data_IF_661976960202
#
_entry.id   IF_661976960202
#
_cell.length_a   1.000
_cell.length_b   1.000
_cell.length_c   1.000
_cell.angle_alpha   90.00
_cell.angle_beta   90.00
_cell.angle_gamma   90.00
#
_symmetry.space_group_name_H-M   'P 1'
#
loop_
_entity.id
_entity.type
_entity.pdbx_description
1 polymer ?
#
# COMPACT_ATOMS: atom_id res chain seq x y z
N UNK A 1 32.44 8.31 2.64
CA UNK A 1 31.08 8.52 1.63
C UNK A 1 30.46 7.12 1.02
N UNK A 2 31.04 6.13 1.61
CA UNK A 2 30.99 4.49 1.21
C UNK A 2 29.24 4.32 2.31
N UNK A 3 29.35 4.87 3.44
CA UNK A 3 28.46 4.43 4.86
C UNK A 3 26.97 5.27 4.60
N UNK A 4 26.32 6.23 3.68
CA UNK A 4 25.60 6.70 3.43
C UNK A 4 24.88 6.30 2.24
N UNK A 5 25.66 5.95 1.24
CA UNK A 5 25.05 5.36 0.22
C UNK A 5 24.67 3.72 0.30
N UNK A 6 25.47 3.46 1.46
CA UNK A 6 25.24 1.59 1.67
C UNK A 6 23.61 1.97 3.00
N UNK A 7 23.95 3.09 3.41
CA UNK A 7 22.18 3.02 4.31
C UNK A 7 20.99 2.94 3.92
N UNK A 8 21.03 3.86 2.27
CA UNK A 8 20.26 4.51 1.72
C UNK A 8 19.73 3.42 0.85
N UNK A 9 20.72 2.60 -0.05
CA UNK A 9 20.77 1.40 -0.64
C UNK A 9 20.25 0.19 0.25
N UNK A 10 19.98 -0.58 1.82
CA UNK A 10 19.70 -1.02 2.56
C UNK A 10 17.94 -0.34 2.77
N UNK A 11 18.30 0.66 3.07
CA UNK A 11 16.82 0.98 2.68
C UNK A 11 15.71 1.32 1.79
N UNK A 12 16.31 1.04 1.09
CA UNK A 12 15.84 0.69 -0.80
C UNK A 12 15.24 -0.53 -0.35
N UNK A 13 16.61 -1.49 -0.37
CA UNK A 13 16.12 -2.87 -0.60
C UNK A 13 15.92 -3.74 0.49
N UNK A 14 14.99 -3.02 1.70
CA UNK A 14 14.12 -3.29 2.67
C UNK A 14 12.96 -3.86 2.49
N UNK A 15 12.37 -3.62 1.23
CA UNK A 15 11.01 -4.02 0.74
C UNK A 15 11.24 -5.26 -0.53
N UNK A 16 12.16 -5.89 -0.42
CA UNK A 16 12.36 -6.91 -1.48
C UNK A 16 12.59 -8.09 -0.40
N UNK A 17 12.17 -8.52 0.33
CA UNK A 17 11.64 -9.89 1.08
C UNK A 17 11.49 -11.02 -0.13
N UNK A 18 12.70 -11.51 -0.47
CA UNK A 18 12.17 -12.65 -1.44
C UNK A 18 11.58 -13.61 -0.86
N UNK A 19 10.31 -13.84 -1.57
CA UNK A 19 8.98 -14.28 -1.53
C UNK A 19 9.36 -15.65 -1.84
N UNK A 20 9.05 -16.92 -1.02
CA UNK A 20 9.62 -18.39 -1.06
C UNK A 20 9.10 -18.67 -2.54
N UNK A 21 9.47 -19.46 -3.55
CA UNK A 21 8.88 -19.68 -5.14
C UNK A 21 7.41 -20.42 -4.65
N UNK A 22 7.42 -20.88 -3.85
CA UNK A 22 5.99 -21.19 -3.21
C UNK A 22 5.79 -21.04 -1.92
N UNK A 23 4.29 -20.67 -1.71
CA UNK A 23 3.53 -20.69 -0.32
C UNK A 23 2.36 -21.77 -0.22
N UNK A 24 2.13 -22.62 0.75
CA UNK A 24 1.19 -23.20 0.93
C UNK A 24 0.11 -22.50 2.29
N UNK A 25 -1.18 -22.37 2.09
CA UNK A 25 -1.59 -21.90 2.75
C UNK A 25 -3.03 -22.70 3.29
N UNK A 26 -3.51 -23.18 4.35
CA UNK A 26 -4.46 -23.85 5.39
C UNK A 26 -5.23 -23.23 5.76
N UNK A 27 -6.84 -23.93 5.78
CA UNK A 27 -8.04 -23.15 5.64
C UNK A 27 -7.93 -22.89 7.20
N UNK A 28 -8.14 -21.80 7.95
CA UNK A 28 -8.58 -21.05 9.08
C UNK A 28 -7.09 -21.69 10.16
N UNK A 29 -6.40 -21.69 9.33
CA UNK A 29 -4.19 -22.51 10.16
C UNK A 29 -4.68 -23.44 10.74
N UNK A 30 -5.31 -24.50 10.29
CA UNK A 30 -5.35 -25.86 10.97
C UNK A 30 -4.62 -26.46 10.02
N UNK A 31 -3.60 -27.25 10.67
CA UNK A 31 -2.51 -28.10 9.92
C UNK A 31 -2.43 -29.41 9.95
N UNK A 32 -2.35 -30.73 8.98
CA UNK A 32 -2.32 -31.65 9.51
C UNK A 32 -2.02 -32.04 10.45
N UNK A 33 -2.42 -33.21 11.45
CA UNK A 33 -1.77 -33.94 12.28
C UNK A 33 -0.64 -34.58 12.08
N UNK A 34 0.77 -34.68 12.26
CA UNK A 34 1.79 -35.27 12.42
C UNK A 34 2.72 -34.67 11.53
N UNK A 35 2.48 -33.54 11.06
CA UNK A 35 3.44 -33.07 9.63
C UNK A 35 3.96 -31.97 10.52
N UNK A 36 5.54 -31.81 10.25
CA UNK A 36 6.29 -30.69 10.88
C UNK A 36 6.33 -29.22 10.01
N UNK A 37 5.13 -28.71 10.73
CA UNK A 37 4.06 -27.14 10.09
C UNK A 37 5.72 -26.22 10.71
N UNK A 38 6.04 -25.35 9.20
CA UNK A 38 6.77 -24.70 9.88
C UNK A 38 6.07 -22.90 9.57
N UNK A 39 5.42 -22.32 10.35
CA UNK A 39 4.87 -21.01 10.47
C UNK A 39 5.53 -19.83 9.14
N UNK A 40 4.52 -20.53 8.54
CA UNK A 40 5.32 -18.94 7.13
C UNK A 40 4.90 -17.94 7.77
N UNK A 41 5.99 -16.54 7.34
CA UNK A 41 5.46 -15.64 7.60
C UNK A 41 4.78 -14.59 7.05
N UNK A 42 3.25 -14.10 6.98
CA UNK A 42 2.92 -13.64 5.67
C UNK A 42 3.00 -12.31 5.97
N UNK A 43 2.56 -11.21 4.82
CA UNK A 43 2.58 -9.71 5.04
C UNK A 43 1.37 -9.87 5.83
N UNK A 44 1.10 -8.40 6.41
CA UNK A 44 -0.38 -8.04 7.07
C UNK A 44 -1.12 -7.91 6.02
N UNK A 45 -2.29 -7.73 6.21
CA UNK A 45 -3.66 -7.05 5.10
C UNK A 45 -3.84 -5.54 5.10
N UNK A 46 -2.54 -5.18 5.60
CA UNK A 46 -2.36 -3.08 5.70
C UNK A 46 -1.84 -2.98 4.44
N UNK A 47 -2.74 -1.72 3.67
CA UNK A 47 -2.26 -1.05 2.46
C UNK A 47 -1.63 0.14 3.01
N UNK A 48 -0.55 0.78 2.56
CA UNK A 48 -0.02 1.84 2.79
C UNK A 48 0.47 2.75 1.59
N UNK A 49 0.02 3.82 0.94
CA UNK A 49 0.00 3.88 -0.21
C UNK A 49 0.56 5.68 -0.03
N UNK A 50 0.68 5.92 1.10
CA UNK A 50 1.16 7.49 1.64
C UNK A 50 2.58 7.43 1.53
N UNK A 51 3.70 8.20 1.27
CA UNK A 51 4.70 8.36 1.28
C UNK A 51 5.53 9.38 2.27
N UNK A 52 5.00 9.97 3.01
CA UNK A 52 5.19 10.46 4.45
C UNK A 52 4.54 9.98 5.46
N UNK A 53 5.34 10.36 6.61
CA UNK A 53 4.80 10.58 7.78
C UNK A 53 5.29 12.17 8.57
N UNK A 54 4.06 12.42 9.40
CA UNK A 54 3.99 13.47 9.41
C UNK A 54 5.50 14.05 10.01
N UNK A 55 6.13 13.39 10.59
CA UNK A 55 7.72 13.65 10.93
C UNK A 55 8.91 13.64 9.59
N UNK A 56 8.92 12.36 8.60
CA UNK A 56 9.49 12.55 7.85
C UNK A 56 9.62 13.35 6.54
N UNK A 57 8.25 14.42 6.72
CA UNK A 57 8.03 14.89 5.42
C UNK A 57 8.51 16.10 5.16
N UNK A 58 9.11 16.87 6.52
CA UNK A 58 10.06 17.75 5.78
C UNK A 58 11.10 17.87 5.05
N UNK A 59 11.73 16.78 6.05
CA UNK A 59 13.45 16.17 5.31
C UNK A 59 13.34 15.62 4.28
N UNK A 60 12.26 14.97 4.40
CA UNK A 60 12.30 13.69 2.61
C UNK A 60 11.67 14.24 1.79
N UNK A 61 10.68 15.15 2.04
CA UNK A 61 10.32 15.83 1.02
C UNK A 61 11.56 17.65 0.29
N UNK A 62 11.74 18.06 1.42
CA UNK A 62 12.68 18.94 0.86
C UNK A 62 14.17 17.84 0.02
N UNK A 63 14.84 17.19 0.63
CA UNK A 63 15.92 16.51 -0.04
C UNK A 63 15.23 15.96 -1.76
N UNK A 64 14.09 15.80 -1.71
CA UNK A 64 13.72 15.13 -2.66
C UNK A 64 13.23 16.46 -3.78
N UNK A 65 12.96 17.57 -3.33
CA UNK A 65 12.94 18.76 -4.01
C UNK A 65 14.19 19.25 -3.99
N UNK A 66 15.26 19.35 -3.99
CA UNK A 66 16.83 19.28 -4.51
C UNK A 66 17.51 18.18 -5.09
N UNK A 67 16.91 17.17 -4.81
CA UNK A 67 17.09 16.59 -6.57
C UNK A 67 17.16 16.65 -7.95
N UNK A 68 15.88 17.38 -8.07
CA UNK A 68 15.71 18.18 -9.20
C UNK A 68 17.01 19.12 -9.16
N UNK A 69 17.00 18.83 -10.26
CA UNK A 69 18.44 19.78 -10.90
C UNK A 69 18.18 21.50 -11.32
N UNK A 70 17.15 21.63 -11.79
CA UNK A 70 16.52 23.16 -11.27
C UNK A 70 16.58 23.98 -10.12
N UNK A 71 16.01 23.23 -9.00
CA UNK A 71 16.33 23.48 -8.04
C UNK A 71 17.60 23.57 -6.90
N UNK A 72 18.13 22.72 -7.60
CA UNK A 72 19.60 22.34 -7.40
C UNK A 72 20.29 23.32 -7.72
N UNK A 73 20.40 23.82 -9.11
CA UNK A 73 21.16 24.79 -9.86
C UNK A 73 20.40 26.32 -8.80
N UNK A 74 19.36 26.69 -8.74
CA UNK A 74 18.34 27.95 -7.72
C UNK A 74 19.86 27.82 -6.36
N UNK A 75 19.99 26.77 -6.04
CA UNK A 75 20.19 27.08 -4.89
C UNK A 75 21.37 26.87 -4.64
N UNK A 76 22.87 26.31 -5.67
CA UNK A 76 23.75 26.88 -5.86
C UNK A 76 24.23 28.23 -6.30
N UNK A 77 23.55 29.12 -7.11
CA UNK A 77 23.58 30.25 -7.18
C UNK A 77 23.26 31.15 -6.44
N UNK A 78 22.11 31.09 -5.53
CA UNK A 78 22.03 31.37 -4.34
C UNK A 78 23.18 31.54 -3.44
N UNK A 79 24.04 30.18 -3.35
CA UNK A 79 25.02 30.12 -2.62
C UNK A 79 25.72 30.89 -2.66
N UNK A 80 26.30 31.17 -4.32
CA UNK A 80 27.18 31.72 -4.35
C UNK A 80 27.47 33.43 -4.51
N UNK A 81 26.21 33.57 -4.78
CA UNK A 81 25.71 34.79 -4.78
C UNK A 81 25.62 35.81 -2.93
N UNK A 82 25.60 34.82 -2.11
CA UNK A 82 25.97 35.37 -0.46
C UNK A 82 27.27 35.35 -0.31
N UNK A 83 28.17 33.71 -1.11
CA UNK A 83 29.61 34.00 -0.61
C UNK A 83 30.22 35.23 -1.55
N UNK A 84 29.87 35.59 -2.68
CA UNK A 84 30.90 36.47 -3.05
C UNK A 84 29.98 37.66 -2.92
N UNK A 85 30.83 39.54 -3.53
CA UNK A 85 30.31 40.31 -3.60
C UNK A 85 29.65 40.44 -4.64
N UNK A 86 28.33 40.17 -4.91
CA UNK A 86 27.82 40.26 -6.04
C UNK A 86 26.86 41.32 -6.16
N UNK A 87 27.09 41.91 -7.66
CA UNK A 87 26.30 43.14 -7.69
C UNK A 87 24.66 42.68 -7.88
N UNK A 88 24.55 41.54 -7.67
CA UNK A 88 23.04 41.07 -8.00
C UNK A 88 22.85 40.50 -6.53
N UNK A 89 21.54 41.31 -6.05
CA UNK A 89 21.20 40.75 -4.26
C UNK A 89 20.51 39.30 -4.68
N UNK A 90 21.12 38.23 -3.24
CA UNK A 90 21.16 36.78 -3.18
C UNK A 90 19.00 36.93 -3.20
N UNK A 91 18.49 37.90 -2.61
CA UNK A 91 17.30 37.80 -2.98
C UNK A 91 16.80 37.63 -3.82
N UNK A 92 17.03 37.95 -5.17
CA UNK A 92 16.38 37.45 -6.13
C UNK A 92 16.50 36.50 -6.89
N UNK A 93 17.62 35.23 -6.44
CA UNK A 93 17.44 33.92 -6.37
C UNK A 93 17.23 32.81 -5.30
N UNK A 94 16.64 33.57 -4.04
CA UNK A 94 16.17 33.26 -2.80
C UNK A 94 14.91 33.01 -3.06
N UNK A 95 14.15 33.91 -3.06
CA UNK A 95 12.71 34.53 -2.85
C UNK A 95 12.09 33.44 -4.05
N UNK A 96 12.14 33.42 -5.33
CA UNK A 96 11.45 32.60 -6.31
C UNK A 96 12.01 30.77 -5.61
N UNK A 97 13.14 30.92 -5.44
CA UNK A 97 13.47 29.44 -4.52
C UNK A 97 12.28 28.91 -3.60
N UNK A 98 12.50 29.57 -2.16
CA UNK A 98 11.51 29.75 -1.34
C UNK A 98 10.06 29.05 -1.45
N UNK A 99 9.89 30.07 -2.75
CA UNK A 99 8.35 30.14 -3.21
C UNK A 99 8.03 28.59 -4.03
N UNK A 100 8.54 28.50 -5.03
CA UNK A 100 8.34 27.34 -5.22
C UNK A 100 8.93 26.51 -4.98
N UNK A 101 9.41 26.01 -3.97
CA UNK A 101 9.87 24.63 -2.66
C UNK A 101 8.26 24.84 -2.01
N UNK A 102 7.95 26.00 -1.26
CA UNK A 102 7.30 25.99 -0.55
C UNK A 102 6.04 24.87 -1.18
N UNK A 103 5.32 26.03 -1.94
CA UNK A 103 4.05 25.85 -2.98
C UNK A 103 3.76 23.99 -3.27
N UNK A 104 5.27 23.48 -3.73
CA UNK A 104 5.67 22.48 -4.15
C UNK A 104 5.36 21.05 -2.63
N UNK A 105 6.10 21.87 -1.60
CA UNK A 105 5.99 21.03 -0.52
C UNK A 105 3.95 20.95 -0.04
N UNK A 106 3.32 22.03 0.13
CA UNK A 106 2.12 22.08 0.44
C UNK A 106 1.53 21.34 -0.39
N UNK A 107 1.46 21.03 -1.83
CA UNK A 107 0.85 20.59 -2.25
C UNK A 107 1.14 19.15 -2.21
N UNK A 108 1.86 18.84 -2.30
CA UNK A 108 2.65 17.27 -1.88
C UNK A 108 2.46 16.95 -0.99
N UNK A 109 2.31 17.58 0.25
CA UNK A 109 1.70 17.42 1.45
C UNK A 109 0.29 17.24 1.06
N UNK A 110 -0.32 17.80 0.62
CA UNK A 110 -2.06 17.68 0.60
C UNK A 110 -2.52 16.66 0.08
N UNK A 111 -1.37 16.21 -1.12
CA UNK A 111 -2.04 15.17 -1.60
C UNK A 111 -2.06 13.49 -1.18
N UNK A 112 -0.46 13.59 -0.41
CA UNK A 112 -0.18 12.27 0.67
C UNK A 112 -1.32 12.46 1.63
N UNK A 113 -1.60 13.58 2.26
CA UNK A 113 -2.41 13.63 3.46
C UNK A 113 -3.95 12.78 2.97
N UNK A 114 -4.52 12.94 1.59
CA UNK A 114 -5.58 12.18 1.05
C UNK A 114 -4.79 11.05 1.09
N UNK A 115 -3.92 10.81 0.76
CA UNK A 115 -3.77 8.96 0.67
C UNK A 115 -3.70 8.45 2.05
N UNK A 116 -3.44 8.75 3.04
CA UNK A 116 -3.49 8.49 4.90
C UNK A 116 -5.11 8.61 4.43
N UNK A 117 -5.94 9.09 4.14
CA UNK A 117 -7.26 9.19 4.68
C UNK A 117 -7.49 7.89 3.99
N UNK A 118 -7.47 7.99 2.70
CA UNK A 118 -7.74 6.64 1.77
C UNK A 118 -7.72 5.52 2.33
N UNK A 119 -6.30 5.45 2.78
CA UNK A 119 -5.74 4.15 3.42
C UNK A 119 -6.20 3.71 4.25
N UNK A 120 -6.49 4.78 5.36
CA UNK A 120 -7.50 4.44 6.51
C UNK A 120 -8.48 4.18 6.28
N UNK A 121 -9.60 4.50 5.31
CA UNK A 121 -10.69 3.84 4.58
C UNK A 121 -11.08 2.59 4.47
N UNK A 122 -10.05 2.08 3.23
CA UNK A 122 -9.50 1.02 3.05
C UNK A 122 -9.38 -0.28 4.41
N UNK A 123 -8.18 0.18 5.09
CA UNK A 123 -7.92 -0.67 6.40
C UNK A 123 -8.85 -0.92 7.32
N UNK A 124 -9.47 0.05 7.18
CA UNK A 124 -11.03 0.30 7.97
C UNK A 124 -12.39 -0.20 8.12
N UNK A 125 -12.27 -0.60 6.80
CA UNK A 125 -13.55 -1.73 6.32
C UNK A 125 -14.17 -2.45 7.19
N UNK A 126 -14.89 -2.77 7.40
CA UNK A 126 -15.85 -4.06 8.03
C UNK A 126 -15.50 -4.75 6.98
N UNK A 127 -15.40 -6.24 7.31
CA UNK A 127 -14.98 -7.81 6.76
C UNK A 127 -15.85 -8.68 7.77
N UNK A 128 -16.51 -9.78 6.94
CA UNK A 128 -17.04 -10.65 7.63
C UNK A 128 -15.87 -11.88 7.43
N UNK A 129 -15.39 -12.45 8.70
CA UNK A 129 -14.64 -13.45 8.44
C UNK A 129 -15.19 -14.56 9.52
N UNK A 130 -15.28 -15.71 9.31
CA UNK A 130 -14.88 -17.17 9.95
C UNK A 130 -14.12 -17.82 11.00
N UNK A 131 -14.49 -17.58 11.90
CA UNK A 131 -13.26 -18.03 13.51
C UNK A 131 -13.80 -18.94 13.90
N UNK A 132 -13.30 -20.00 14.45
CA UNK A 132 -13.81 -21.40 15.48
C UNK A 132 -15.28 -21.27 15.12
N UNK A 133 -16.11 -21.16 14.05
CA UNK A 133 -17.23 -21.90 13.49
C UNK A 133 -18.34 -20.83 13.82
N UNK A 134 -17.83 -19.25 14.06
CA UNK A 134 -18.59 -18.06 14.21
C UNK A 134 -18.44 -17.53 13.30
N UNK A 135 -19.16 -16.58 12.65
CA UNK A 135 -18.91 -15.24 11.72
C UNK A 135 -18.88 -13.97 12.67
N UNK A 136 -17.34 -13.55 12.72
CA UNK A 136 -17.28 -12.17 13.35
C UNK A 136 -17.19 -10.92 12.22
N UNK A 137 -17.24 -9.94 12.58
CA UNK A 137 -17.30 -8.59 12.05
C UNK A 137 -15.36 -8.24 12.55
N UNK A 138 -14.64 -8.12 11.50
CA UNK A 138 -13.33 -7.48 11.57
C UNK A 138 -13.01 -6.20 10.37
N UNK A 139 -11.88 -5.77 11.12
CA UNK A 139 -11.41 -4.61 9.55
C UNK A 139 -10.53 -5.39 9.04
N UNK A 140 -10.69 -4.58 7.57
CA UNK A 140 -9.85 -5.68 6.48
C UNK A 140 -8.55 -5.80 6.84
N UNK A 141 -7.80 -4.66 7.47
CA UNK A 141 -6.48 -4.54 8.00
C UNK A 141 -5.72 -5.95 8.86
N UNK A 142 -6.79 -6.31 9.88
CA UNK A 142 -7.17 -7.78 10.75
C UNK A 142 -7.32 -8.92 10.09
N UNK A 143 -7.26 -9.14 8.31
CA UNK A 143 -7.13 -10.12 7.96
C UNK A 143 -6.20 -11.34 7.74
N UNK A 144 -5.91 -12.40 7.82
CA UNK A 144 -5.08 -13.12 8.08
C UNK A 144 -4.59 -13.89 7.10
N UNK A 145 -3.68 -14.64 6.03
CA UNK A 145 -3.97 -15.25 5.28
C UNK A 145 -4.10 -16.89 5.75
N UNK A 146 -4.93 -17.44 5.25
CA UNK A 146 -6.00 -18.59 5.99
C UNK A 146 -7.64 -18.08 6.55
N UNK A 147 -7.53 -16.75 6.44
CA UNK A 147 -8.48 -16.73 6.77
C UNK A 147 -10.36 -16.91 6.09
N UNK A 148 -11.25 -17.39 6.62
CA UNK A 148 -12.56 -17.73 5.71
C UNK A 148 -13.09 -16.46 5.84
N UNK A 149 -13.25 -15.54 4.57
CA UNK A 149 -14.39 -14.16 4.46
C UNK A 149 -15.25 -15.07 3.93
N UNK A 150 -16.41 -14.27 4.39
CA UNK A 150 -17.85 -14.37 3.59
C UNK A 150 -18.05 -12.90 3.39
N UNK A 151 -18.25 -12.73 2.02
CA UNK A 151 -18.58 -11.69 1.24
C UNK A 151 -19.80 -11.39 0.75
N UNK A 152 -20.29 -10.14 1.21
CA UNK A 152 -21.82 -9.49 0.74
C UNK A 152 -22.06 -9.39 -0.46
N UNK A 153 -22.56 -9.00 -1.16
CA UNK A 153 -23.00 -8.49 -2.90
C UNK A 153 -22.62 -6.83 -3.04
N UNK A 154 -22.29 -6.41 -3.30
CA UNK A 154 -21.92 -5.20 -3.55
C UNK A 154 -20.98 -4.34 -2.56
N UNK A 155 -20.32 -5.99 -2.37
CA UNK A 155 -19.04 -4.69 -1.47
C UNK A 155 -17.77 -5.54 -1.96
N UNK A 156 -16.70 -4.95 -1.97
CA UNK A 156 -15.21 -4.31 -2.45
C UNK A 156 -14.51 -5.75 -2.09
N UNK A 157 -13.68 -6.35 -2.80
CA UNK A 157 -13.19 -7.83 -2.30
C UNK A 157 -11.58 -7.13 -1.43
N UNK A 158 -11.58 -7.70 -0.14
CA UNK A 158 -10.52 -7.13 1.36
C UNK A 158 -9.25 -7.15 0.71
N UNK A 159 -8.73 -8.72 -0.12
CA UNK A 159 -7.86 -9.09 -0.32
C UNK A 159 -7.84 -10.11 -1.80
N UNK A 160 -6.82 -10.96 -2.58
CA UNK A 160 -6.99 -11.95 -3.34
C UNK A 160 -7.76 -13.43 -2.73
N UNK A 161 -8.88 -13.36 -2.42
CA UNK A 161 -9.30 -14.88 -2.65
C UNK A 161 -9.56 -15.96 -3.38
N UNK A 162 -9.89 -17.09 -2.85
CA UNK A 162 -10.33 -18.36 -3.32
C UNK A 162 -11.78 -18.83 -3.35
N UNK A 163 -12.43 -18.61 -4.29
CA UNK A 163 -14.02 -18.68 -4.16
C UNK A 163 -13.90 -20.77 -3.78
N UNK A 164 -14.73 -20.69 -2.29
CA UNK A 164 -15.02 -22.05 -2.49
C UNK A 164 -16.31 -22.30 -2.17
N UNK A 165 -17.64 -21.14 -1.99
CA UNK A 165 -18.79 -21.21 -2.03
C UNK A 165 -19.48 -19.93 -2.68
N UNK A 166 -20.55 -20.26 -3.37
CA UNK A 166 -21.33 -19.25 -4.08
C UNK A 166 -22.67 -19.88 -3.21
N UNK A 167 -23.64 -18.37 -3.14
CA UNK A 167 -25.18 -18.37 -3.17
C UNK A 167 -26.13 -18.94 -4.35
N UNK A 168 -25.41 -18.44 -5.60
CA UNK A 168 -25.79 -19.31 -6.47
C UNK A 168 -25.62 -21.30 -6.65
N UNK A 169 -26.85 -21.46 -7.06
CA UNK A 169 -27.04 -23.28 -7.03
C UNK A 169 -25.87 -23.58 -8.37
N UNK A 170 -25.20 -23.10 -9.15
CA UNK A 170 -24.39 -23.55 -10.23
C UNK A 170 -22.79 -23.10 -9.75
N UNK A 171 -22.90 -22.63 -8.50
CA UNK A 171 -21.59 -21.86 -7.99
C UNK A 171 -20.72 -20.62 -8.68
N UNK A 172 -21.90 -20.14 -9.83
CA UNK A 172 -21.31 -19.11 -10.35
C UNK A 172 -21.23 -17.48 -9.14
N UNK A 173 -20.49 -16.46 -9.40
CA UNK A 173 -20.00 -15.40 -8.88
C UNK A 173 -19.88 -13.98 -9.93
N UNK A 174 -20.45 -13.25 -10.31
CA UNK A 174 -19.86 -11.95 -10.86
C UNK A 174 -19.20 -10.46 -10.18
N UNK A 175 -18.22 -10.80 -10.88
CA UNK A 175 -17.39 -9.63 -9.98
C UNK A 175 -17.17 -8.48 -11.30
N UNK A 176 -16.91 -7.37 -10.55
CA UNK A 176 -16.25 -5.96 -11.62
C UNK A 176 -15.19 -6.08 -10.98
N UNK A 177 -14.36 -5.76 -12.32
CA UNK A 177 -12.72 -5.46 -12.05
C UNK A 177 -12.67 -3.69 -12.72
N UNK A 178 -13.88 -2.96 -12.67
CA UNK A 178 -13.52 -1.89 -13.16
C UNK A 178 -12.50 -0.89 -12.17
N UNK A 179 -12.18 -1.16 -10.83
CA UNK A 179 -11.26 -0.33 -10.16
C UNK A 179 -10.27 -0.76 -10.33
N UNK A 180 -9.80 -1.90 -11.30
CA UNK A 180 -8.45 -2.47 -11.51
C UNK A 180 -8.07 -2.34 -12.82
N UNK A 181 -8.90 -2.59 -13.80
CA UNK A 181 -8.49 -2.46 -15.38
C UNK A 181 -9.90 -1.64 -16.09
N UNK A 182 -10.64 -0.52 -15.37
CA UNK A 182 -11.80 0.33 -15.98
C UNK A 182 -12.50 -0.64 -16.85
N UNK A 183 -12.50 -1.88 -16.66
CA UNK A 183 -13.48 -2.50 -17.31
C UNK A 183 -15.16 -2.21 -16.51
N UNK A 184 -16.46 -2.35 -17.09
CA UNK A 184 -17.75 -1.98 -16.30
C UNK A 184 -18.26 -3.29 -16.82
N UNK A 185 -17.53 -4.57 -17.52
CA UNK A 185 -18.27 -5.79 -17.63
C UNK A 185 -18.37 -6.12 -16.64
N UNK A 186 -18.82 -7.39 -16.24
CA UNK A 186 -18.93 -8.48 -15.14
C UNK A 186 -18.21 -9.45 -15.86
N UNK A 187 -17.35 -9.81 -14.47
CA UNK A 187 -16.50 -11.65 -14.82
C UNK A 187 -17.21 -12.52 -14.19
N UNK A 188 -17.23 -13.54 -15.12
CA UNK A 188 -17.68 -14.85 -14.21
C UNK A 188 -16.33 -15.64 -13.65
N UNK A 189 -17.00 -15.82 -12.31
CA UNK A 189 -15.89 -17.10 -11.79
C UNK A 189 -16.50 -17.78 -10.78
N UNK A 190 -15.72 -19.36 -10.45
CA UNK A 190 -16.58 -20.60 -10.40
C UNK A 190 -15.79 -20.93 -9.05
N UNK A 191 -16.97 -21.15 -8.53
CA UNK A 191 -16.40 -21.91 -6.98
C UNK A 191 -15.98 -23.16 -7.48
N UNK A 192 -15.03 -23.85 -6.17
CA UNK A 192 -13.88 -24.83 -6.70
C UNK A 192 -15.63 -26.33 -6.50
N UNK A 193 -15.68 -26.88 -7.27
CA UNK A 193 -16.82 -27.75 -7.01
C UNK A 193 -16.60 -28.92 -6.00
N UNK A 194 -15.71 -29.13 -5.46
CA UNK A 194 -15.79 -30.24 -4.00
C UNK A 194 -16.53 -28.96 -3.06
N UNK A 195 -15.92 -27.37 -2.97
CA UNK A 195 -16.95 -27.01 -1.50
C UNK A 195 -18.32 -26.22 -2.41
N UNK A 196 -18.74 -26.33 -3.24
CA UNK A 196 -20.06 -25.43 -4.13
C UNK A 196 -20.94 -25.77 -3.16
N UNK A 197 -21.32 -27.33 -2.66
CA UNK A 197 -22.51 -27.71 -2.00
C UNK A 197 -22.45 -27.14 -0.05
N UNK A 198 -21.22 -25.95 0.29
CA UNK A 198 -21.19 -25.39 1.63
C UNK A 198 -21.57 -23.44 1.59
N UNK A 199 -22.96 -23.96 1.19
CA UNK A 199 -23.88 -23.37 1.05
C UNK A 199 -24.50 -22.51 2.33
N UNK A 200 -24.61 -21.04 3.03
CA UNK A 200 -24.26 -20.53 4.18
C UNK A 200 -25.63 -19.53 3.88
#
# INVERSE_FOLDING_TARGET
MGNIIQIIAKYINCCKKVRPPNRSVYINNKHPPGEVYVAEKFPNNRITTSKYTAWNFLFLNLFEQFQRVANFYFLCIAFIEVVIDSPVSPVTSIVPLVFVITVTAIKQGYEDWLRHQADNEVNNRACWVVRNGELREIKSHEIVVGDVLRVQMNHPLPCDLVMMSSHDPDGECYITTANLDGETNLKTFYCVPETRHLQT
#
